data_IF_485639941187
#
_entry.id   IF_485639941187
#
_cell.length_a   1.000
_cell.length_b   1.000
_cell.length_c   1.000
_cell.angle_alpha   90.00
_cell.angle_beta   90.00
_cell.angle_gamma   90.00
#
_symmetry.space_group_name_H-M   'P 1'
#
loop_
_entity.id
_entity.type
_entity.pdbx_description
1 polymer ?
#
# COMPACT_ATOMS: atom_id res chain seq x y z
N UNK A 1 5.45 -4.21 1.95
CA UNK A 1 5.19 -4.88 2.91
C UNK A 1 5.63 -6.48 2.91
N UNK A 2 4.98 -7.15 1.37
CA UNK A 2 5.85 -8.62 1.29
C UNK A 2 7.34 -8.63 1.41
N UNK A 3 8.02 -7.65 0.88
CA UNK A 3 9.49 -7.67 0.93
C UNK A 3 10.37 -7.63 2.43
N UNK A 4 9.32 -6.40 2.62
CA UNK A 4 9.57 -5.97 4.15
C UNK A 4 9.29 -7.18 5.34
N UNK A 5 8.80 -8.51 4.77
CA UNK A 5 8.57 -9.70 5.70
C UNK A 5 9.58 -10.70 5.26
N UNK A 6 10.21 -10.39 3.93
CA UNK A 6 11.09 -11.43 3.23
C UNK A 6 12.83 -10.88 4.50
N UNK A 7 12.77 -9.92 4.47
CA UNK A 7 13.98 -9.43 5.51
C UNK A 7 13.75 -9.13 6.98
N UNK A 8 12.31 -9.25 7.53
CA UNK A 8 12.29 -9.53 8.90
C UNK A 8 12.70 -11.64 9.10
N UNK A 9 12.71 -12.28 8.07
CA UNK A 9 13.15 -13.71 8.34
C UNK A 9 14.37 -14.09 8.93
N UNK A 10 14.13 -14.63 9.93
CA UNK A 10 15.55 -14.99 10.95
C UNK A 10 16.20 -15.66 10.87
N UNK A 11 15.35 -16.60 10.02
CA UNK A 11 15.73 -17.86 9.58
C UNK A 11 16.06 -18.14 7.84
N UNK A 12 17.61 -18.41 7.42
CA UNK A 12 17.87 -18.81 6.19
C UNK A 12 16.85 -19.43 5.32
N UNK A 13 16.52 -20.63 5.90
CA UNK A 13 15.37 -21.57 5.47
C UNK A 13 13.93 -21.16 5.12
N UNK A 14 13.24 -20.44 6.48
CA UNK A 14 12.44 -19.88 6.74
C UNK A 14 12.25 -18.36 5.33
N UNK A 15 13.63 -17.81 5.56
CA UNK A 15 13.50 -16.55 4.62
C UNK A 15 13.49 -16.89 2.74
N UNK A 16 14.07 -17.86 2.91
CA UNK A 16 14.00 -18.19 1.24
C UNK A 16 12.71 -19.07 0.97
N UNK A 17 11.98 -19.80 1.69
CA UNK A 17 10.64 -20.12 1.38
C UNK A 17 9.74 -18.95 1.44
N UNK A 18 9.64 -17.41 2.45
CA UNK A 18 9.20 -16.42 2.19
C UNK A 18 9.43 -15.66 0.84
N UNK A 19 10.67 -15.69 0.64
CA UNK A 19 11.31 -14.61 -0.33
C UNK A 19 10.77 -15.42 -2.01
N UNK A 20 10.97 -16.80 -1.78
CA UNK A 20 10.04 -17.78 -3.18
C UNK A 20 8.69 -17.55 -3.05
N UNK A 21 7.95 -17.49 -2.54
CA UNK A 21 6.74 -16.80 -2.13
C UNK A 21 6.05 -15.61 -2.58
N UNK A 22 7.21 -14.73 -2.13
CA UNK A 22 6.78 -13.25 -2.52
C UNK A 22 6.95 -13.08 -4.30
N UNK A 23 8.14 -13.73 -4.71
CA UNK A 23 8.79 -13.57 -6.07
C UNK A 23 7.19 -14.15 -6.77
N UNK A 24 6.39 -15.56 -6.40
CA UNK A 24 5.70 -16.02 -7.06
C UNK A 24 4.19 -14.87 -6.90
N UNK A 25 4.04 -14.37 -5.55
CA UNK A 25 3.04 -13.55 -5.73
C UNK A 25 3.17 -12.52 -6.43
N UNK A 26 4.45 -11.63 -6.97
CA UNK A 26 4.62 -11.00 -7.86
C UNK A 26 4.51 -11.29 -9.00
N UNK A 27 5.13 -11.97 -9.44
CA UNK A 27 4.70 -12.93 -10.37
C UNK A 27 2.94 -12.65 -11.31
N UNK A 28 2.41 -13.21 -9.94
CA UNK A 28 0.90 -13.70 -10.69
C UNK A 28 -0.14 -12.24 -10.36
N UNK A 29 0.60 -11.32 -9.74
CA UNK A 29 -0.28 -9.71 -9.34
C UNK A 29 0.01 -8.57 -10.46
N UNK A 30 -0.65 -8.22 -10.91
CA UNK A 30 -0.40 -6.97 -11.89
C UNK A 30 0.12 -5.91 -10.83
N UNK A 31 1.83 -5.24 -11.30
CA UNK A 31 2.24 -4.50 -10.61
C UNK A 31 1.71 -3.26 -11.14
N UNK A 32 1.72 -2.29 -10.08
CA UNK A 32 0.92 -0.78 -10.04
C UNK A 32 1.54 0.07 -10.11
N UNK A 33 2.17 0.62 -11.43
CA UNK A 33 3.32 2.12 -11.25
C UNK A 33 3.16 2.86 -10.49
N UNK A 34 4.18 3.94 -9.93
CA UNK A 34 4.07 5.00 -9.11
C UNK A 34 4.20 5.82 -10.49
N UNK A 35 3.36 6.44 -11.09
CA UNK A 35 3.61 7.35 -12.37
C UNK A 35 3.32 8.98 -11.92
N UNK A 36 3.39 9.74 -12.83
CA UNK A 36 3.23 11.07 -12.38
C UNK A 36 1.85 10.81 -12.05
N UNK A 37 0.47 10.50 -12.69
CA UNK A 37 -0.86 10.27 -12.27
C UNK A 37 -0.83 10.31 -10.19
N UNK A 38 -0.64 9.14 -9.96
CA UNK A 38 -0.09 8.77 -8.51
C UNK A 38 0.45 9.67 -8.05
N UNK A 39 1.58 10.39 -8.77
CA UNK A 39 2.29 11.05 -7.64
C UNK A 39 1.60 12.57 -7.09
N UNK A 40 0.48 12.81 -8.25
CA UNK A 40 -0.34 14.36 -8.10
C UNK A 40 -1.25 13.78 -7.32
N UNK A 41 -2.12 12.77 -7.20
CA UNK A 41 -2.98 11.90 -6.08
C UNK A 41 -2.32 12.28 -4.82
N UNK A 42 -1.55 11.81 -4.72
CA UNK A 42 -0.60 11.19 -3.53
C UNK A 42 -0.19 13.25 -2.80
N UNK A 43 0.44 13.73 -3.89
CA UNK A 43 0.70 15.11 -2.96
C UNK A 43 -0.76 16.01 -3.04
N UNK A 44 -2.28 16.19 -3.30
CA UNK A 44 -3.59 16.22 -3.28
C UNK A 44 -3.89 15.89 -2.00
N UNK A 45 -3.49 14.31 -1.65
CA UNK A 45 -4.06 13.53 -0.65
C UNK A 45 -3.18 14.13 0.87
N UNK A 46 -2.13 14.32 0.65
CA UNK A 46 -0.73 14.97 1.37
C UNK A 46 -1.10 16.20 1.69
N UNK A 47 -1.50 17.06 0.72
CA UNK A 47 -2.16 18.47 1.39
C UNK A 47 -3.51 18.44 2.05
N UNK A 48 -4.50 17.72 1.60
CA UNK A 48 -6.38 17.54 2.20
C UNK A 48 -5.88 16.90 3.58
N UNK A 49 -5.18 16.13 3.67
CA UNK A 49 -5.28 15.71 5.32
C UNK A 49 -3.88 16.32 6.19
N UNK A 50 -3.29 17.43 5.72
CA UNK A 50 -2.39 18.03 6.11
C UNK A 50 -3.54 19.17 7.02
N UNK A 51 -4.24 19.82 5.95
CA UNK A 51 -5.11 21.00 5.77
C UNK A 51 -6.37 20.81 7.10
N UNK A 52 -6.35 19.40 7.25
CA UNK A 52 -7.75 18.51 8.33
C UNK A 52 -6.99 18.57 9.38
N UNK A 53 -5.78 18.22 9.71
CA UNK A 53 -4.99 17.98 11.07
C UNK A 53 -4.88 16.50 11.34
N UNK A 54 -4.97 15.89 10.27
CA UNK A 54 -4.96 14.26 9.70
C UNK A 54 -3.35 13.81 8.99
N UNK A 55 -3.73 12.47 9.90
CA UNK A 55 -2.21 11.92 9.36
C UNK A 55 -2.54 10.60 8.96
N UNK A 56 -1.57 10.04 8.35
CA UNK A 56 -1.74 8.79 7.48
C UNK A 56 -0.15 8.24 7.47
N UNK A 57 0.04 7.05 7.70
CA UNK A 57 1.46 6.96 7.64
C UNK A 57 1.54 6.64 6.39
N UNK A 58 3.40 7.05 5.57
CA UNK A 58 3.33 7.42 4.38
C UNK A 58 3.31 5.83 3.78
N UNK A 59 3.48 4.92 4.14
CA UNK A 59 3.16 3.79 3.21
C UNK A 59 1.67 3.96 2.92
N UNK A 60 0.64 3.82 3.75
CA UNK A 60 -0.21 3.36 3.73
C UNK A 60 -1.22 4.44 2.62
N UNK A 61 -0.31 6.26 2.44
CA UNK A 61 -0.63 7.11 1.83
C UNK A 61 -0.43 6.53 0.11
N UNK A 62 0.67 6.29 0.28
CA UNK A 62 1.39 5.21 -1.08
C UNK A 62 0.27 4.33 -1.51
N UNK A 63 -0.01 3.31 -0.44
CA UNK A 63 -0.59 2.80 -1.36
C UNK A 63 -2.27 3.24 -1.30
N UNK A 64 -2.78 3.75 -0.99
CA UNK A 64 -4.09 4.52 -1.28
C UNK A 64 -3.76 5.18 -2.14
N UNK A 65 -3.06 6.21 -2.59
CA UNK A 65 -3.03 6.80 -3.44
C UNK A 65 -2.60 6.41 -5.34
N UNK A 66 -2.21 4.93 -5.30
CA UNK A 66 -1.86 3.98 -6.46
C UNK A 66 -3.30 3.31 -6.36
N UNK A 67 -4.23 2.83 -5.34
CA UNK A 67 -4.82 2.48 -5.80
C UNK A 67 -6.31 3.37 -6.24
N UNK A 68 -6.25 4.50 -5.91
CA UNK A 68 -7.18 5.29 -6.19
C UNK A 68 -6.61 5.96 -8.13
N UNK A 69 -5.55 6.20 -7.87
CA UNK A 69 -4.86 6.29 -9.72
C UNK A 69 -5.71 5.17 -10.55
N UNK A 70 -5.78 4.02 -9.73
CA UNK A 70 -5.86 3.05 -10.40
C UNK A 70 -7.35 2.01 -11.06
N UNK A 71 -8.51 2.69 -10.09
CA UNK A 71 -9.62 2.66 -9.95
C UNK A 71 -9.97 1.34 -9.13
N UNK A 72 -8.84 0.97 -8.00
CA UNK A 72 -9.19 0.11 -7.22
C UNK A 72 -9.02 0.13 -5.87
N UNK A 73 -9.75 -0.82 -5.16
CA UNK A 73 -10.10 -0.64 -3.30
C UNK A 73 -9.22 -1.07 -2.74
N UNK A 74 -8.54 -0.60 -1.49
CA UNK A 74 -7.95 -1.30 -0.93
C UNK A 74 -8.48 -2.23 -0.03
N UNK A 75 -7.93 -3.68 0.35
CA UNK A 75 -8.84 -4.97 1.17
C UNK A 75 -7.49 -4.84 2.36
N UNK A 76 -8.06 -4.64 3.37
CA UNK A 76 -7.13 -4.92 4.91
C UNK A 76 -7.78 -5.32 5.77
N UNK A 77 -6.61 -5.62 6.90
CA UNK A 77 -7.52 -6.29 7.95
C UNK A 77 -7.34 -5.12 9.27
N UNK A 78 -6.83 -3.82 9.16
CA UNK A 78 -6.69 -2.97 9.91
C UNK A 78 -6.91 -1.87 8.62
N UNK A 79 -8.25 -1.28 9.01
CA UNK A 79 -8.45 0.30 8.22
C UNK A 79 -8.04 1.58 8.67
N UNK A 80 -7.21 1.63 9.79
CA UNK A 80 -7.86 3.13 10.45
C UNK A 80 -6.31 3.51 9.48
N UNK A 81 -5.53 3.85 9.14
CA UNK A 81 -4.98 4.61 8.62
C UNK A 81 -5.77 4.68 6.77
N UNK A 82 -5.97 3.94 6.32
CA UNK A 82 -6.90 3.84 4.79
C UNK A 82 -8.07 4.37 5.03
N UNK A 83 -8.94 4.74 6.49
CA UNK A 83 -10.26 5.18 6.42
C UNK A 83 -10.14 6.98 6.14
N UNK A 84 -8.83 6.89 6.63
CA UNK A 84 -8.73 8.75 6.43
C UNK A 84 -8.62 9.47 5.18
N UNK A 85 -8.24 8.23 4.23
CA UNK A 85 -7.87 8.54 2.98
C UNK A 85 -8.77 9.41 2.08
N UNK A 86 -9.51 10.27 1.60
CA UNK A 86 -10.69 10.85 0.90
C UNK A 86 -10.46 9.97 -0.43
N UNK A 87 -11.81 8.94 -0.58
CA UNK A 87 -11.76 9.04 -2.31
C UNK A 87 -11.57 7.15 -2.04
N UNK A 88 -11.35 6.93 -1.40
CA UNK A 88 -10.34 6.01 -1.53
C UNK A 88 -11.50 4.86 -0.34
N UNK A 89 -11.73 3.83 -1.67
CA UNK A 89 -12.71 2.75 -1.23
C UNK A 89 -12.17 1.63 -0.48
N UNK A 90 -12.20 1.13 0.82
CA UNK A 90 -12.06 0.07 1.82
C UNK A 90 -12.49 -0.86 2.35
N UNK A 91 -12.01 -2.33 2.22
CA UNK A 91 -12.81 -3.07 2.62
C UNK A 91 -12.01 -3.86 3.36
N UNK A 92 -13.03 -4.62 4.69
CA UNK A 92 -12.37 -4.87 6.07
C UNK A 92 -12.57 -6.31 5.91
N UNK A 93 -11.67 -6.87 6.00
CA UNK A 93 -11.46 -8.06 6.22
C UNK A 93 -12.10 -9.19 7.55
#
# INVERSE_FOLDING_TARGET
ELLHGVERATNPAQRQRRAAFVETLLAALPILPFDLVTARIHASLWATLASKGKSVGPHDLLIGATAIAAGYRVVTRDRRGFERIPGLEVVVL
#
